data_IF_428831115387
#
_entry.id   IF_428831115387
#
_cell.length_a   1.000
_cell.length_b   1.000
_cell.length_c   1.000
_cell.angle_alpha   90.00
_cell.angle_beta   90.00
_cell.angle_gamma   90.00
#
_symmetry.space_group_name_H-M   'P 1'
#
loop_
_entity.id
_entity.type
_entity.pdbx_description
1 polymer ?
#
# COMPACT_ATOMS: atom_id res chain seq x y z
N UNK A 1 39.61 2.94 2.14
CA UNK A 1 38.56 2.66 3.20
C UNK A 1 37.29 3.85 2.76
N UNK A 2 37.29 4.96 2.36
CA UNK A 2 36.09 5.67 1.50
C UNK A 2 35.78 5.17 0.76
N UNK A 3 36.17 4.93 0.18
CA UNK A 3 34.82 3.97 -1.25
C UNK A 3 34.38 3.02 -1.04
N UNK A 4 34.89 2.20 0.40
CA UNK A 4 34.22 1.06 0.61
C UNK A 4 32.84 1.49 1.70
N UNK A 5 33.17 2.62 2.05
CA UNK A 5 32.17 3.13 3.13
C UNK A 5 30.55 4.32 2.26
N UNK A 6 31.21 4.60 0.87
CA UNK A 6 30.43 4.87 0.50
C UNK A 6 29.37 3.91 -0.69
N UNK A 7 30.26 2.78 -1.37
CA UNK A 7 29.24 2.06 -1.61
C UNK A 7 28.40 1.37 -0.77
N UNK A 8 28.98 1.13 0.37
CA UNK A 8 28.31 0.75 1.72
C UNK A 8 26.66 1.67 2.41
N UNK A 9 26.89 2.61 1.76
CA UNK A 9 25.79 3.91 2.17
C UNK A 9 24.67 3.85 0.92
N UNK A 10 25.84 3.77 -0.22
CA UNK A 10 24.42 3.68 -1.66
C UNK A 10 23.60 2.22 -1.71
N UNK A 11 24.32 1.53 -1.27
CA UNK A 11 23.23 0.01 -0.74
C UNK A 11 22.70 -0.09 0.10
N UNK A 12 22.51 0.67 1.41
CA UNK A 12 21.95 0.66 2.27
C UNK A 12 20.31 1.37 2.01
N UNK A 13 20.76 2.84 0.94
CA UNK A 13 20.13 3.28 0.84
C UNK A 13 19.01 2.82 -0.49
N UNK A 14 19.79 1.88 -1.48
CA UNK A 14 19.00 1.49 -2.44
C UNK A 14 18.32 0.59 -1.26
N UNK A 15 18.93 -0.28 -0.40
CA UNK A 15 17.75 -1.42 0.39
C UNK A 15 16.51 -0.60 0.64
N UNK A 16 16.68 0.18 1.27
CA UNK A 16 15.53 1.04 1.63
C UNK A 16 14.46 1.85 1.11
N UNK A 17 14.94 1.92 -0.25
CA UNK A 17 13.71 2.44 -1.18
C UNK A 17 13.24 1.14 -1.85
N UNK A 18 14.37 -0.05 -2.31
CA UNK A 18 13.85 -1.32 -2.28
C UNK A 18 12.58 -2.03 -1.84
N UNK A 19 13.03 -1.63 -0.04
CA UNK A 19 11.59 -2.10 1.09
C UNK A 19 10.50 -1.13 1.05
N UNK A 20 10.48 0.06 0.16
CA UNK A 20 9.12 0.65 0.66
C UNK A 20 8.08 -0.38 -1.01
N UNK A 21 8.15 -0.81 -1.85
CA UNK A 21 7.84 -1.45 -2.80
C UNK A 21 6.84 -2.36 -2.28
N UNK A 22 6.74 -3.61 -1.50
CA UNK A 22 5.92 -4.05 -0.91
C UNK A 22 5.11 -3.71 0.35
N UNK A 23 5.39 -2.44 0.89
CA UNK A 23 4.76 -1.82 1.29
C UNK A 23 3.90 -1.05 1.05
N UNK A 24 3.70 -0.56 -0.12
CA UNK A 24 2.96 0.31 -0.98
C UNK A 24 2.37 -0.55 -1.59
N UNK A 25 2.75 -1.90 -2.57
CA UNK A 25 1.78 -2.69 -2.91
C UNK A 25 1.06 -3.44 -1.68
N UNK A 26 0.94 -3.33 -0.22
CA UNK A 26 0.25 -3.66 0.51
C UNK A 26 -0.91 -2.71 0.96
N UNK A 27 -0.64 -1.46 0.95
CA UNK A 27 -1.23 0.00 1.06
C UNK A 27 -2.26 -0.27 -0.06
N UNK A 28 -1.97 -0.73 -1.83
CA UNK A 28 -2.55 -0.58 -2.60
C UNK A 28 -3.86 -1.56 -2.46
N UNK A 29 -3.63 -3.31 -2.12
CA UNK A 29 -4.14 -3.94 -1.74
C UNK A 29 -4.96 -4.08 -0.77
N UNK A 30 -5.14 -3.03 0.42
CA UNK A 30 -6.22 -2.63 1.27
C UNK A 30 -7.38 -1.76 0.44
N UNK A 31 -6.62 -0.61 -0.23
CA UNK A 31 -7.27 0.34 -0.77
C UNK A 31 -8.87 -0.61 -1.75
N UNK A 32 -8.00 -1.59 -2.25
CA UNK A 32 -8.97 -2.01 -3.24
C UNK A 32 -9.55 -3.04 -2.50
N UNK A 33 -9.34 -3.74 -1.78
CA UNK A 33 -10.31 -4.74 -0.58
C UNK A 33 -11.63 -3.39 -0.03
N UNK A 34 -11.11 -2.11 0.27
CA UNK A 34 -11.74 -1.58 0.98
C UNK A 34 -12.93 -0.57 -0.39
N UNK A 35 -12.45 -0.88 -1.71
CA UNK A 35 -13.24 -0.35 -2.82
C UNK A 35 -14.04 -1.34 -3.06
N UNK A 36 -13.76 -2.44 -2.96
CA UNK A 36 -14.52 -3.79 -3.61
C UNK A 36 -15.86 -3.75 -2.42
N UNK A 37 -15.70 -3.91 -1.08
CA UNK A 37 -16.64 -3.60 -0.12
C UNK A 37 -17.43 -2.89 -0.37
N UNK A 38 -17.19 -1.83 -0.70
CA UNK A 38 -17.98 -0.56 -0.78
C UNK A 38 -18.59 -0.42 -2.13
N UNK A 39 -18.48 -0.91 -3.10
CA UNK A 39 -19.01 -1.14 -4.24
C UNK A 39 -20.23 -2.61 -3.94
N UNK A 40 -19.70 -3.58 -3.10
CA UNK A 40 -20.30 -4.65 -2.57
C UNK A 40 -21.51 -3.47 -2.41
N UNK A 41 -21.24 -2.98 -1.10
CA UNK A 41 -22.61 -2.72 -0.32
C UNK A 41 -23.59 -1.87 -1.30
N UNK A 42 -22.92 -0.88 -1.93
CA UNK A 42 -23.90 -0.31 -3.29
C UNK A 42 -24.81 -1.18 -3.86
N UNK A 43 -24.03 -2.00 -4.52
CA UNK A 43 -24.60 -2.90 -5.47
C UNK A 43 -25.76 -3.85 -4.75
N UNK A 44 -25.61 -4.23 -3.50
CA UNK A 44 -26.91 -5.00 -2.47
C UNK A 44 -27.79 -3.66 -2.22
N UNK A 45 -27.74 -2.89 -2.06
CA UNK A 45 -28.17 -1.29 -1.35
C UNK A 45 -29.53 -1.79 -2.74
N UNK A 46 -28.82 -1.14 -3.61
CA UNK A 46 -29.79 -1.38 -5.12
C UNK A 46 -30.96 -2.79 -5.31
N UNK A 47 -29.88 -4.25 -5.12
CA UNK A 47 -30.54 -5.40 -4.95
C UNK A 47 -31.86 -5.22 -4.00
N UNK A 48 -31.74 -4.72 -3.09
CA UNK A 48 -32.73 -4.59 -2.08
C UNK A 48 -33.98 -4.00 -2.42
N UNK A 49 -33.38 -2.39 -2.75
CA UNK A 49 -34.55 -2.34 -3.43
C UNK A 49 -35.34 -2.44 -4.71
N UNK A 50 -34.39 -3.21 -5.67
CA UNK A 50 -35.24 -3.85 -6.92
C UNK A 50 -36.10 -5.19 -6.09
N UNK A 51 -35.72 -5.54 -5.44
CA UNK A 51 -36.38 -6.49 -4.51
C UNK A 51 -37.43 -6.53 -3.55
N UNK A 52 -37.45 -5.19 -3.04
CA UNK A 52 -38.65 -4.77 -2.75
C UNK A 52 -40.11 -4.14 -3.57
N UNK A 53 -39.88 -3.85 -4.65
CA UNK A 53 -40.35 -4.12 -5.77
C UNK A 53 -40.75 -5.27 -6.54
N UNK A 54 -39.86 -6.54 -6.14
CA UNK A 54 -40.66 -7.89 -6.77
C UNK A 54 -39.63 -7.88 -8.37
N UNK A 55 -38.98 -7.04 -8.27
CA UNK A 55 -38.06 -7.11 -9.86
C UNK A 55 -36.86 -7.64 -9.34
N UNK A 56 -35.99 -7.61 -10.71
CA UNK A 56 -34.61 -8.33 -10.83
C UNK A 56 -33.79 -6.83 -10.71
N UNK A 57 -32.67 -6.92 -10.30
CA UNK A 57 -31.37 -6.00 -10.48
C UNK A 57 -31.71 -5.49 -12.08
N UNK A 58 -31.58 -6.04 -13.01
CA UNK A 58 -31.63 -6.05 -14.98
C UNK A 58 -32.85 -5.30 -14.51
N UNK A 59 -34.32 -5.75 -14.21
CA UNK A 59 -35.20 -4.96 -14.63
C UNK A 59 -35.41 -3.46 -14.32
N UNK A 60 -34.77 -3.41 -12.83
CA UNK A 60 -34.53 -2.12 -12.05
C UNK A 60 -32.96 -1.28 -13.06
N UNK A 61 -32.86 -1.79 -13.40
CA UNK A 61 -31.66 -0.97 -13.93
C UNK A 61 -32.24 -0.36 -15.74
N UNK A 62 -32.93 -1.09 -16.22
CA UNK A 62 -33.75 -0.73 -17.68
C UNK A 62 -34.43 0.16 -17.79
N UNK A 63 -35.36 0.21 -15.76
CA UNK A 63 -36.52 1.06 -15.77
C UNK A 63 -35.63 2.29 -15.55
N UNK A 64 -34.22 2.31 -14.85
CA UNK A 64 -33.29 3.88 -14.56
C UNK A 64 -33.53 4.08 -15.56
N UNK A 65 -32.77 3.18 -16.47
CA UNK A 65 -31.96 3.98 -17.95
C UNK A 65 -33.29 4.13 -18.80
N UNK A 66 -34.43 3.55 -18.96
CA UNK A 66 -35.54 3.87 -19.96
C UNK A 66 -36.19 5.12 -19.74
N UNK A 67 -35.80 5.77 -18.01
CA UNK A 67 -36.54 7.05 -17.71
C UNK A 67 -36.31 7.83 -18.55
N UNK A 68 -37.45 9.07 -18.83
CA UNK A 68 -37.09 10.49 -19.74
C UNK A 68 -36.01 11.37 -18.69
N UNK A 69 -36.36 11.42 -17.73
CA UNK A 69 -35.49 12.17 -16.93
C UNK A 69 -34.07 11.75 -17.08
N UNK A 70 -32.92 12.60 -17.28
CA UNK A 70 -31.28 12.14 -17.34
C UNK A 70 -30.97 12.60 -16.14
N UNK A 71 -31.12 12.89 -14.99
CA UNK A 71 -30.53 12.55 -13.49
C UNK A 71 -30.66 10.90 -13.58
N UNK A 72 -32.27 10.73 -13.53
CA UNK A 72 -32.59 9.27 -12.94
C UNK A 72 -31.66 8.28 -14.09
N UNK A 73 -31.62 8.64 -15.40
CA UNK A 73 -31.18 7.56 -16.35
C UNK A 73 -29.74 7.78 -16.22
N UNK A 74 -29.00 8.50 -16.21
CA UNK A 74 -27.49 8.57 -15.55
C UNK A 74 -27.18 7.92 -14.13
N UNK A 75 -27.92 7.90 -13.31
CA UNK A 75 -27.92 6.87 -12.37
C UNK A 75 -28.17 5.53 -12.20
N UNK A 76 -29.03 5.04 -13.19
CA UNK A 76 -29.04 3.61 -13.88
C UNK A 76 -27.40 3.50 -14.47
N UNK A 77 -26.68 4.13 -15.39
CA UNK A 77 -25.94 4.41 -16.34
C UNK A 77 -24.59 4.06 -15.15
N UNK A 78 -24.62 5.34 -14.18
CA UNK A 78 -23.47 4.78 -13.05
C UNK A 78 -23.74 3.58 -12.06
N UNK A 79 -24.82 2.53 -11.53
CA UNK A 79 -25.12 1.67 -11.03
C UNK A 79 -24.40 0.95 -11.99
N UNK A 80 -24.96 0.81 -13.20
CA UNK A 80 -24.36 -0.87 -14.08
C UNK A 80 -22.76 -0.14 -14.29
N UNK A 81 -21.65 0.83 -14.16
CA UNK A 81 -20.70 1.09 -14.15
C UNK A 81 -20.07 0.35 -12.78
N UNK A 82 -21.06 0.82 -11.84
CA UNK A 82 -20.23 0.76 -10.53
C UNK A 82 -20.46 -0.83 -10.70
N UNK A 83 -21.17 -1.77 -10.65
CA UNK A 83 -21.32 -3.54 -11.01
C UNK A 83 -20.20 -3.61 -11.94
N UNK A 84 -20.00 -3.41 -13.03
CA UNK A 84 -18.70 -4.01 -14.04
C UNK A 84 -17.55 -3.75 -13.77
N UNK A 85 -17.67 -2.30 -12.52
CA UNK A 85 -16.02 -2.19 -11.91
C UNK A 85 -16.26 -2.96 -10.68
N UNK A 86 -16.95 -3.39 -9.70
CA UNK A 86 -16.79 -4.44 -8.53
C UNK A 86 -16.51 -6.01 -9.06
N UNK A 87 -16.80 -6.22 -10.36
CA UNK A 87 -16.50 -7.55 -10.84
C UNK A 87 -14.94 -7.87 -11.46
N UNK A 88 -14.83 -6.57 -11.92
CA UNK A 88 -12.85 -6.46 -12.27
C UNK A 88 -11.97 -6.11 -10.91
N UNK A 89 -13.20 -4.90 -10.20
CA UNK A 89 -11.65 -5.49 -8.80
C UNK A 89 -11.74 -6.39 -8.09
N UNK A 90 -13.16 -7.13 -8.23
CA UNK A 90 -12.90 -8.61 -7.29
C UNK A 90 -12.15 -9.48 -7.93
N UNK A 91 -12.21 -9.88 -9.45
CA UNK A 91 -11.22 -11.00 -9.97
C UNK A 91 -9.92 -10.19 -9.48
N UNK A 92 -9.41 -9.03 -9.72
CA UNK A 92 -8.12 -8.59 -9.12
C UNK A 92 -7.20 -8.93 -8.05
N UNK A 93 -8.26 -8.68 -6.68
CA UNK A 93 -8.23 -9.09 -5.48
C UNK A 93 -8.27 -10.36 -5.43
N UNK A 94 -9.24 -11.28 -6.05
CA UNK A 94 -8.57 -12.64 -6.00
C UNK A 94 -7.10 -13.20 -6.56
N UNK A 95 -7.04 -12.55 -7.98
CA UNK A 95 -5.37 -12.76 -8.65
C UNK A 95 -4.36 -12.36 -7.12
N UNK A 96 -4.68 -11.37 -6.01
CA UNK A 96 -3.85 -11.05 -5.30
C UNK A 96 -3.21 -12.34 -3.93
N UNK A 97 -5.02 -13.09 -4.11
CA UNK A 97 -5.09 -13.80 -2.84
C UNK A 97 -3.99 -14.96 -2.85
N UNK A 98 -4.14 -15.51 -4.81
CA UNK A 98 -3.95 -16.69 -5.22
C UNK A 98 -2.21 -16.48 -5.14
N UNK A 99 -1.82 -15.06 -5.54
CA UNK A 99 -0.13 -14.89 -5.69
C UNK A 99 0.67 -14.89 -5.05
N UNK A 100 1.60 -16.12 -4.97
CA UNK A 100 2.32 -15.90 -4.32
C UNK A 100 3.48 -14.21 -4.09
N UNK A 101 4.04 -13.92 -2.80
CA UNK A 101 4.75 -12.82 -3.01
C UNK A 101 5.49 -11.35 -3.98
N UNK A 102 6.39 -12.05 -4.09
CA UNK A 102 6.80 -11.85 -5.92
C UNK A 102 6.21 -11.45 -7.08
N UNK A 103 5.14 -12.57 -6.73
CA UNK A 103 4.05 -12.04 -8.22
C UNK A 103 2.75 -11.44 -8.01
N UNK A 104 2.80 -10.57 -6.46
CA UNK A 104 2.23 -9.65 -5.91
C UNK A 104 2.46 -8.45 -6.97
N UNK A 105 3.69 -8.24 -6.50
CA UNK A 105 4.40 -7.35 -7.33
C UNK A 105 4.25 -7.25 -9.05
N UNK A 106 4.42 -8.32 -9.60
CA UNK A 106 4.36 -8.19 -11.06
C UNK A 106 2.42 -7.31 -11.20
N UNK A 107 1.85 -7.86 -10.69
CA UNK A 107 0.53 -7.56 -10.49
C UNK A 107 -0.22 -6.49 -10.51
N UNK A 108 0.66 -5.81 -9.71
CA UNK A 108 0.58 -4.59 -9.49
C UNK A 108 1.28 -3.37 -10.48
N UNK A 109 2.58 -3.53 -10.83
CA UNK A 109 2.86 -3.10 -12.41
C UNK A 109 1.75 -3.55 -13.65
N UNK A 110 1.58 -4.79 -13.86
CA UNK A 110 0.42 -5.24 -14.91
C UNK A 110 -0.88 -4.45 -14.51
N UNK A 111 -1.54 -5.13 -13.98
CA UNK A 111 -3.13 -4.98 -13.66
C UNK A 111 -3.32 -4.16 -11.97
N UNK A 112 -2.54 -3.28 -12.20
CA UNK A 112 -3.48 -1.98 -11.31
C UNK A 112 -4.74 -1.38 -11.78
N UNK A 113 -5.58 -1.34 -10.75
CA UNK A 113 -6.91 0.19 -11.05
C UNK A 113 -5.86 1.42 -11.23
N UNK A 114 -5.52 1.93 -11.64
CA UNK A 114 -4.99 3.47 -12.03
C UNK A 114 -5.41 4.51 -10.65
N UNK A 115 -6.99 4.59 -10.31
CA UNK A 115 -7.38 5.57 -9.15
C UNK A 115 -6.73 5.01 -7.74
N UNK A 116 -6.97 4.15 -7.86
CA UNK A 116 -6.67 3.28 -6.74
C UNK A 116 -5.36 3.47 -6.39
N UNK A 117 -4.76 3.00 -7.41
CA UNK A 117 -3.35 3.02 -7.25
C UNK A 117 -2.80 5.03 -6.82
N UNK A 118 -3.29 5.97 -7.69
CA UNK A 118 -2.93 6.92 -7.38
C UNK A 118 -3.53 7.65 -5.99
N UNK A 119 -4.52 7.07 -5.18
CA UNK A 119 -5.08 7.09 -4.23
C UNK A 119 -3.81 6.69 -2.92
N UNK A 120 -3.19 5.38 -3.21
CA UNK A 120 -2.30 4.84 -2.30
C UNK A 120 -1.42 5.86 -2.70
N UNK A 121 -1.11 6.04 -3.16
CA UNK A 121 0.68 6.84 -3.75
C UNK A 121 0.14 7.99 -3.00
N UNK A 122 -0.98 8.93 -3.00
CA UNK A 122 -0.73 9.96 -2.28
C UNK A 122 -1.09 9.94 -0.72
N UNK A 123 -1.27 8.93 -0.20
CA UNK A 123 -1.68 8.63 1.01
C UNK A 123 -0.37 7.88 1.76
N UNK A 124 0.87 7.33 0.79
CA UNK A 124 1.69 6.31 1.14
C UNK A 124 2.53 7.55 1.77
N UNK A 125 3.18 6.73 3.22
CA UNK A 125 4.08 7.33 3.87
C UNK A 125 4.90 6.19 3.82
N UNK A 126 6.04 6.58 3.79
CA UNK A 126 7.44 5.56 3.29
C UNK A 126 7.79 5.46 5.14
N UNK A 127 8.26 4.20 5.19
CA UNK A 127 8.58 3.67 6.23
C UNK A 127 10.15 4.16 6.54
N UNK A 128 10.71 5.13 6.04
CA UNK A 128 11.41 5.95 6.42
C UNK A 128 10.73 7.32 6.64
N UNK A 129 11.90 7.99 7.76
CA UNK A 129 11.39 9.24 8.50
C UNK A 129 11.59 10.45 7.06
N UNK A 130 10.83 10.44 6.59
CA UNK A 130 10.76 11.70 5.23
C UNK A 130 9.62 12.84 6.15
N UNK A 131 9.20 12.64 6.99
CA UNK A 131 8.60 13.93 7.70
C UNK A 131 9.36 14.70 8.87
N UNK A 132 8.98 15.55 8.94
CA UNK A 132 10.01 16.17 10.25
C UNK A 132 10.19 15.93 11.66
N UNK A 133 8.73 15.29 11.92
CA UNK A 133 8.63 14.43 13.35
C UNK A 133 9.72 13.14 13.36
N UNK A 134 9.42 12.42 12.58
CA UNK A 134 10.52 11.22 12.24
C UNK A 134 12.11 10.98 12.03
N UNK A 135 12.00 12.98 10.94
CA UNK A 135 13.88 12.58 10.96
C UNK A 135 14.14 13.33 12.69
N UNK A 136 13.78 14.01 13.30
CA UNK A 136 14.25 14.60 14.68
C UNK A 136 13.91 13.16 15.08
N UNK A 137 13.15 12.22 15.70
CA UNK A 137 13.20 10.85 16.41
C UNK A 137 14.46 10.09 15.90
N UNK A 138 14.40 9.86 14.65
CA UNK A 138 15.65 9.02 13.83
C UNK A 138 17.30 9.67 14.33
N UNK A 139 16.78 11.10 14.05
CA UNK A 139 18.41 11.71 14.52
C UNK A 139 18.60 11.64 16.26
N UNK A 140 17.67 11.71 17.08
CA UNK A 140 17.54 11.33 18.41
C UNK A 140 17.53 9.27 18.72
N UNK A 141 17.28 8.75 18.05
CA UNK A 141 17.80 7.29 17.85
C UNK A 141 19.22 7.16 17.91
N UNK A 142 19.58 7.50 16.75
CA UNK A 142 21.16 7.30 15.85
C UNK A 142 21.59 8.06 16.92
N UNK A 143 21.53 9.80 17.68
CA UNK A 143 22.62 9.92 18.61
C UNK A 143 22.69 9.03 19.96
N UNK A 144 21.65 8.32 20.41
CA UNK A 144 21.62 7.41 21.60
C UNK A 144 22.00 6.48 20.79
N UNK A 145 21.77 5.38 19.77
CA UNK A 145 22.20 3.95 19.74
C UNK A 145 23.91 4.82 19.14
N UNK A 146 24.56 5.68 18.47
CA UNK A 146 26.10 5.91 18.57
C UNK A 146 26.91 6.09 19.66
N UNK A 147 26.47 7.10 20.75
CA UNK A 147 26.60 7.15 21.91
C UNK A 147 27.00 5.11 23.35
N UNK A 148 25.62 5.11 23.11
CA UNK A 148 25.35 4.04 23.64
C UNK A 148 26.24 2.58 22.98
N UNK A 149 26.37 2.40 21.77
CA UNK A 149 27.52 1.31 21.09
C UNK A 149 28.82 1.99 21.31
N UNK A 150 29.15 3.23 21.49
CA UNK A 150 30.99 3.35 21.65
C UNK A 150 30.85 2.83 23.31
N UNK A 151 30.18 3.27 24.42
CA UNK A 151 30.59 3.33 25.23
C UNK A 151 30.33 1.27 25.87
N UNK A 152 29.50 0.79 25.10
CA UNK A 152 29.66 -0.73 25.15
C UNK A 152 31.02 -1.58 24.58
N UNK A 153 31.56 -1.05 23.56
CA UNK A 153 32.43 -1.27 22.76
C UNK A 153 34.30 -0.81 23.54
N UNK A 154 33.73 0.41 23.66
CA UNK A 154 35.29 0.97 24.77
C UNK A 154 35.84 -0.03 25.92
N UNK A 155 35.56 -0.69 26.49
CA UNK A 155 36.05 -1.15 27.48
C UNK A 155 36.84 -2.72 26.73
N UNK A 156 36.26 -3.38 25.75
CA UNK A 156 36.77 -4.29 24.79
C UNK A 156 37.81 -3.51 23.81
N UNK A 157 38.07 -2.64 23.58
CA UNK A 157 38.87 -2.12 22.70
C UNK A 157 40.28 -1.67 23.78
N UNK A 158 39.77 -1.05 24.78
CA UNK A 158 41.27 -0.69 25.94
C UNK A 158 41.45 -1.94 26.48
N UNK A 159 41.12 -3.08 26.36
CA UNK A 159 41.32 -4.58 26.68
C UNK A 159 42.64 -5.01 25.67
N UNK A 160 41.93 -4.55 24.38
CA UNK A 160 42.74 -5.26 23.17
C UNK A 160 44.45 -4.51 22.80
N UNK A 161 44.28 -3.38 22.71
CA UNK A 161 45.39 -2.33 22.81
C UNK A 161 46.49 -2.02 24.09
N UNK A 162 46.40 -3.10 25.74
CA UNK A 162 47.62 -3.08 26.80
C UNK A 162 48.63 -3.77 25.42
N UNK A 163 49.39 -3.05 25.39
CA UNK A 163 51.10 -3.48 25.31
C UNK A 163 51.38 -5.03 25.71
N UNK A 164 51.92 -6.24 25.14
CA UNK A 164 52.35 -6.87 25.66
C UNK A 164 53.67 -6.78 26.51
N UNK A 165 54.03 -6.71 27.75
CA UNK A 165 55.27 -6.41 27.86
C UNK A 165 56.26 -7.42 28.03
N UNK A 166 57.03 -7.65 27.02
CA UNK A 166 57.97 -8.85 26.94
C UNK A 166 59.52 -8.38 27.88
N UNK A 167 58.75 -9.83 29.04
CA UNK A 167 60.33 -9.79 29.74
C UNK A 167 61.24 -10.50 28.91
#
# INVERSE_FOLDING_TARGET
MILKRLVFALALFLATLASQVPEYAQQYRQRLGGAVDELTRIIAAFDADAARLAISRETGLERLKANADTFVRQRGEQIESDIARAERLQRQLQSYAEAGPFHRLALLVRDHDADIARRAFQAFEPAVPVTSEGLMAGMAGFLLGWIGGRALIWPVQRRRNRPRVTA
#
